data_IF_331306635108
#
_entry.id   IF_331306635108
#
_cell.length_a   1.000
_cell.length_b   1.000
_cell.length_c   1.000
_cell.angle_alpha   90.00
_cell.angle_beta   90.00
_cell.angle_gamma   90.00
#
_symmetry.space_group_name_H-M   'P 1'
#
loop_
_entity.id
_entity.type
_entity.pdbx_description
1 polymer ?
#
# COMPACT_ATOMS: atom_id res chain seq x y z
N UNK A 1 12.31 9.06 -15.43
CA UNK A 1 11.59 9.43 -14.27
C UNK A 1 10.05 8.51 -14.14
N UNK A 2 9.89 7.95 -15.01
CA UNK A 2 8.80 6.71 -15.42
C UNK A 2 9.14 5.53 -15.54
N UNK A 3 10.28 5.19 -15.33
CA UNK A 3 10.66 3.15 -15.44
C UNK A 3 10.44 2.99 -13.84
N UNK A 4 10.47 3.44 -13.27
CA UNK A 4 9.82 2.89 -11.85
C UNK A 4 8.53 2.65 -11.91
N UNK A 5 7.82 2.98 -12.03
CA UNK A 5 6.29 2.43 -12.42
C UNK A 5 6.14 1.47 -13.09
N UNK A 6 6.69 1.67 -14.26
CA UNK A 6 6.46 0.54 -15.90
C UNK A 6 7.47 -0.89 -15.07
N UNK A 7 8.25 -0.23 -14.42
CA UNK A 7 8.97 -2.06 -13.71
C UNK A 7 8.21 -2.58 -12.43
N UNK A 8 7.43 -1.46 -11.62
CA UNK A 8 6.35 -2.22 -11.04
C UNK A 8 5.20 -2.59 -11.27
N UNK A 9 4.64 -2.09 -12.66
CA UNK A 9 3.32 -2.69 -13.58
C UNK A 9 3.93 -4.35 -14.09
N UNK A 10 5.33 -4.33 -14.21
CA UNK A 10 5.59 -5.55 -15.07
C UNK A 10 5.83 -6.44 -13.50
N UNK A 11 6.39 -5.88 -12.38
CA UNK A 11 6.38 -6.81 -10.96
C UNK A 11 5.07 -7.44 -10.83
N UNK A 12 3.95 -6.88 -11.25
CA UNK A 12 2.58 -6.66 -10.26
C UNK A 12 2.29 -7.53 -11.47
N UNK A 13 2.47 -7.84 -12.81
CA UNK A 13 2.08 -8.50 -14.00
C UNK A 13 3.01 -10.19 -14.11
N UNK A 14 4.02 -10.29 -13.72
CA UNK A 14 4.98 -10.91 -13.82
C UNK A 14 4.76 -12.20 -12.59
N UNK A 15 3.58 -13.53 -12.95
CA UNK A 15 3.40 -13.98 -11.88
C UNK A 15 4.20 -16.07 -12.04
N UNK A 16 5.65 -15.13 -12.46
CA UNK A 16 5.86 -16.70 -13.29
C UNK A 16 6.74 -17.11 -12.44
N UNK A 17 7.23 -16.47 -10.97
CA UNK A 17 8.51 -17.13 -10.48
C UNK A 17 8.57 -17.15 -9.17
N UNK A 18 6.64 -17.41 -8.68
CA UNK A 18 6.59 -17.22 -6.91
C UNK A 18 5.10 -17.91 -7.17
N UNK A 19 4.99 -18.74 -5.80
CA UNK A 19 3.62 -19.52 -5.74
C UNK A 19 2.57 -18.20 -5.21
N UNK A 20 1.82 -18.24 -5.92
CA UNK A 20 0.69 -17.48 -5.16
C UNK A 20 0.48 -17.82 -3.82
N UNK A 21 -0.07 -16.77 -2.70
CA UNK A 21 -0.30 -17.29 -1.77
C UNK A 21 -1.53 -17.94 -1.63
N UNK A 22 -1.31 -18.90 -1.10
CA UNK A 22 -1.95 -20.13 -0.65
C UNK A 22 -3.45 -19.69 0.09
N UNK A 23 -3.61 -18.90 1.06
CA UNK A 23 -4.46 -18.72 1.76
C UNK A 23 -5.47 -17.66 0.98
N UNK A 24 -4.90 -16.85 0.15
CA UNK A 24 -5.82 -16.23 -0.75
C UNK A 24 -6.24 -17.03 -1.72
N UNK A 25 -5.78 -18.03 -1.76
CA UNK A 25 -6.53 -19.24 -3.44
C UNK A 25 -7.40 -19.90 -2.38
N UNK A 26 -7.30 -20.45 -1.03
CA UNK A 26 -8.35 -21.03 -0.75
C UNK A 26 -9.34 -20.25 -0.03
N UNK A 27 -9.54 -18.75 0.48
CA UNK A 27 -10.14 -18.07 0.32
C UNK A 27 -11.33 -17.69 -1.01
N UNK A 28 -10.50 -17.56 -1.76
CA UNK A 28 -11.02 -17.20 -3.17
C UNK A 28 -12.04 -18.52 -3.67
N UNK A 29 -11.63 -19.55 -3.61
CA UNK A 29 -12.30 -20.87 -3.59
C UNK A 29 -13.64 -21.42 -2.45
N UNK A 30 -13.05 -20.74 -1.19
CA UNK A 30 -14.10 -20.55 -0.20
C UNK A 30 -15.12 -19.48 -1.03
N UNK A 31 -15.61 -18.32 -1.02
CA UNK A 31 -16.03 -17.46 -1.47
C UNK A 31 -16.55 -17.73 -2.34
N UNK A 32 -15.78 -18.45 -3.77
CA UNK A 32 -16.50 -18.71 -4.85
C UNK A 32 -18.05 -19.54 -4.92
N UNK A 33 -18.19 -20.92 -3.41
CA UNK A 33 -19.20 -21.58 -2.77
C UNK A 33 -19.84 -20.93 -2.13
N UNK A 34 -19.54 -19.68 -1.45
CA UNK A 34 -20.21 -19.25 -0.43
C UNK A 34 -21.07 -17.90 -0.79
N UNK A 35 -20.68 -17.39 -2.02
CA UNK A 35 -21.00 -16.18 -2.09
C UNK A 35 -22.60 -16.54 -3.04
N UNK A 36 -22.97 -15.68 -2.69
CA UNK A 36 -24.42 -16.53 -4.14
C UNK A 36 -24.60 -14.88 -4.65
N UNK A 37 -24.39 -13.73 -4.48
CA UNK A 37 -24.55 -12.57 -5.45
C UNK A 37 -23.08 -12.63 -6.24
N UNK A 38 -23.44 -12.52 -7.52
CA UNK A 38 -22.48 -12.73 -8.52
C UNK A 38 -21.57 -11.03 -8.53
N UNK A 39 -22.00 -9.87 -7.92
CA UNK A 39 -21.09 -9.11 -8.04
C UNK A 39 -20.33 -8.78 -6.70
N UNK A 40 -21.41 -9.02 -5.74
CA UNK A 40 -20.21 -9.45 -4.66
C UNK A 40 -18.81 -10.41 -4.48
N UNK A 41 -19.38 -11.31 -5.47
CA UNK A 41 -18.58 -12.61 -6.06
C UNK A 41 -16.93 -12.04 -6.73
N UNK A 42 -17.40 -11.44 -7.47
CA UNK A 42 -16.70 -10.74 -8.18
C UNK A 42 -15.97 -9.22 -7.76
N UNK A 43 -16.49 -8.47 -7.19
CA UNK A 43 -15.57 -7.79 -6.20
C UNK A 43 -14.54 -8.24 -5.17
N UNK A 44 -14.94 -9.50 -4.94
CA UNK A 44 -14.14 -10.17 -3.74
C UNK A 44 -12.72 -10.86 -4.72
N UNK A 45 -13.72 -11.74 -5.73
CA UNK A 45 -12.39 -11.73 -6.47
C UNK A 45 -11.45 -11.06 -6.97
N UNK A 46 -11.57 -9.93 -7.58
CA UNK A 46 -10.80 -8.83 -7.83
C UNK A 46 -9.98 -8.39 -6.61
N UNK A 47 -10.74 -8.42 -5.64
CA UNK A 47 -10.02 -7.38 -4.60
C UNK A 47 -8.91 -8.73 -4.54
N UNK A 48 -8.97 -9.78 -4.22
CA UNK A 48 -8.15 -10.89 -4.02
C UNK A 48 -6.73 -11.33 -4.93
N UNK A 49 -7.07 -11.07 -6.52
CA UNK A 49 -6.29 -11.18 -7.10
C UNK A 49 -5.29 -9.87 -7.42
N UNK A 50 -6.03 -9.07 -6.82
CA UNK A 50 -4.94 -7.45 -6.24
C UNK A 50 -4.34 -7.62 -5.37
N UNK A 51 -4.62 -8.18 -4.40
CA UNK A 51 -4.02 -8.44 -2.97
C UNK A 51 -2.88 -9.42 -3.52
N UNK A 52 -2.66 -11.10 -4.06
CA UNK A 52 -2.12 -11.49 -4.50
C UNK A 52 -0.55 -10.89 -5.22
N UNK A 53 -1.26 -9.90 -6.40
CA UNK A 53 -0.03 -9.50 -7.25
C UNK A 53 1.05 -8.69 -5.72
N UNK A 54 0.41 -8.01 -5.19
CA UNK A 54 1.20 -7.11 -3.43
C UNK A 54 1.34 -8.27 -3.30
N UNK A 55 1.67 -9.27 -2.55
CA UNK A 55 2.07 -10.30 -2.04
C UNK A 55 3.47 -10.87 -3.03
N UNK A 56 3.16 -11.02 -4.42
CA UNK A 56 4.26 -11.55 -5.41
C UNK A 56 5.31 -10.30 -5.29
N UNK A 57 4.80 -8.84 -5.13
CA UNK A 57 5.80 -7.71 -5.23
C UNK A 57 6.42 -7.80 -4.11
N UNK A 58 5.80 -7.81 -2.60
CA UNK A 58 6.58 -8.54 -1.73
C UNK A 58 7.94 -9.44 -1.46
N UNK A 59 7.92 -10.35 -2.06
CA UNK A 59 8.67 -11.44 -1.91
C UNK A 59 9.32 -11.52 -3.52
N UNK A 60 8.84 -10.73 -4.78
CA UNK A 60 10.15 -10.38 -5.29
C UNK A 60 11.03 -9.29 -5.04
N UNK A 61 10.66 -8.63 -4.16
CA UNK A 61 11.53 -7.22 -3.56
C UNK A 61 12.81 -8.04 -2.24
N UNK A 62 13.72 -8.27 -3.27
CA UNK A 62 14.76 -8.19 -2.22
C UNK A 62 15.05 -7.29 -1.38
N UNK A 63 15.02 -7.22 0.24
CA UNK A 63 15.03 -6.44 1.32
C UNK A 63 15.22 -4.75 1.46
N UNK A 64 15.64 -4.68 0.21
CA UNK A 64 16.17 -3.05 -0.30
C UNK A 64 15.22 -2.21 -1.78
N UNK A 65 14.59 -2.93 -1.85
CA UNK A 65 13.57 -2.90 -3.36
C UNK A 65 12.20 -2.47 -3.00
N UNK A 66 11.67 -2.91 -1.98
CA UNK A 66 10.37 -2.97 -1.93
C UNK A 66 10.10 -1.42 -1.34
N UNK A 67 9.22 -0.81 -1.85
CA UNK A 67 9.21 0.24 -1.32
C UNK A 67 7.52 0.64 -0.59
N UNK A 68 7.88 1.60 0.39
CA UNK A 68 6.21 1.42 1.36
C UNK A 68 5.22 1.99 0.64
N UNK A 69 5.21 2.87 -0.31
CA UNK A 69 4.57 3.13 -1.80
C UNK A 69 3.94 1.84 -2.22
N UNK A 70 4.24 0.90 -2.49
CA UNK A 70 4.05 -0.57 -3.24
C UNK A 70 3.01 -1.08 -2.47
N UNK A 71 2.91 -0.80 -0.61
CA UNK A 71 1.62 -1.27 -0.30
C UNK A 71 0.38 -1.11 -0.43
N UNK A 72 0.45 0.47 -0.92
CA UNK A 72 -0.83 1.03 -1.14
C UNK A 72 -1.36 1.39 -2.39
N UNK A 73 -0.38 0.64 -3.47
CA UNK A 73 -1.50 0.30 -4.89
C UNK A 73 -2.41 -0.78 -4.42
N UNK A 74 -2.78 -1.32 -3.47
CA UNK A 74 -3.85 -2.59 -3.51
C UNK A 74 -4.90 -2.02 -3.06
N UNK A 75 -4.87 -0.68 -2.02
CA UNK A 75 -6.28 -0.13 -1.82
C UNK A 75 -6.42 1.00 -2.69
N UNK A 76 -5.71 1.53 -3.55
CA UNK A 76 -6.03 2.22 -4.77
C UNK A 76 -6.63 1.26 -5.85
N UNK A 77 -6.74 -0.34 -5.95
CA UNK A 77 -7.01 -0.65 -7.11
C UNK A 77 -8.23 -1.21 -6.39
N UNK A 78 -9.19 -1.14 -5.30
CA UNK A 78 -10.07 -1.90 -4.91
C UNK A 78 -11.46 -1.25 -5.48
N UNK A 79 -12.29 -2.47 -6.11
CA UNK A 79 -13.36 -1.67 -7.11
C UNK A 79 -14.46 -1.50 -5.80
N UNK A 80 -15.23 -0.37 -6.22
CA UNK A 80 -15.57 0.71 -5.48
C UNK A 80 -16.86 -0.41 -4.49
N UNK A 81 -17.22 -1.44 -5.48
CA UNK A 81 -18.63 -2.43 -4.42
C UNK A 81 -18.00 -2.69 -3.51
N UNK A 82 -16.51 -3.94 -3.56
CA UNK A 82 -15.63 -4.07 -2.81
C UNK A 82 -16.10 -2.79 -0.94
N UNK A 83 -15.46 -1.40 -1.59
CA UNK A 83 -15.33 -0.74 -0.75
C UNK A 83 -16.74 -0.28 -0.38
N UNK A 84 -17.74 -0.75 -0.25
CA UNK A 84 -19.18 -0.85 -0.18
C UNK A 84 -19.64 -2.53 1.06
N UNK A 85 -19.15 -2.92 0.24
CA UNK A 85 -19.03 -4.41 1.38
C UNK A 85 -18.03 -4.44 2.33
N UNK A 86 -16.99 -3.55 2.49
CA UNK A 86 -16.12 -3.54 3.64
C UNK A 86 -17.05 -2.49 4.29
N UNK A 87 -17.74 -1.54 4.00
CA UNK A 87 -18.74 -0.13 4.89
C UNK A 87 -19.71 -1.39 5.64
N UNK A 88 -20.22 -2.05 4.72
CA UNK A 88 -21.28 -3.22 5.60
C UNK A 88 -20.93 -4.35 6.38
N UNK A 89 -19.72 -4.25 6.49
CA UNK A 89 -18.50 -4.99 7.00
C UNK A 89 -19.00 -6.88 6.90
N UNK A 90 -19.49 -6.93 5.60
CA UNK A 90 -19.24 -8.28 5.29
C UNK A 90 -18.21 -9.23 5.46
N UNK A 91 -18.77 -10.85 6.17
CA UNK A 91 -17.37 -11.20 6.38
C UNK A 91 -16.32 -11.89 5.84
N UNK A 92 -16.57 -11.47 4.20
CA UNK A 92 -16.07 -11.79 3.11
C UNK A 92 -14.95 -10.73 3.07
N UNK A 93 -15.31 -9.14 3.12
CA UNK A 93 -14.34 -8.15 2.73
C UNK A 93 -13.56 -8.19 4.32
N UNK A 94 -14.02 -8.38 5.44
CA UNK A 94 -13.38 -8.19 6.94
C UNK A 94 -12.42 -9.25 6.16
N UNK A 95 -12.29 -10.74 5.91
CA UNK A 95 -11.59 -11.51 5.74
C UNK A 95 -10.28 -10.70 5.16
N UNK A 96 -10.66 -10.47 3.67
CA UNK A 96 -9.33 -10.09 2.86
C UNK A 96 -8.90 -8.82 3.23
N UNK A 97 -9.31 -8.06 3.99
CA UNK A 97 -8.64 -6.79 4.77
C UNK A 97 -7.89 -7.01 5.38
N UNK A 98 -8.19 -7.94 6.56
CA UNK A 98 -7.49 -9.08 7.26
C UNK A 98 -6.18 -9.26 6.72
N UNK A 99 -6.33 -10.58 5.94
CA UNK A 99 -4.75 -10.60 4.97
C UNK A 99 -4.19 -9.40 4.49
N UNK A 100 -4.13 -8.11 4.37
CA UNK A 100 -4.10 -6.91 3.59
C UNK A 100 -3.27 -6.69 4.97
N UNK A 101 -4.02 -6.63 6.42
CA UNK A 101 -3.41 -6.32 7.19
C UNK A 101 -1.83 -6.74 7.77
N UNK A 102 -1.97 -7.93 7.17
CA UNK A 102 -0.72 -8.81 7.73
C UNK A 102 0.20 -8.33 7.15
N UNK A 103 0.17 -7.90 5.95
CA UNK A 103 1.55 -7.32 4.86
C UNK A 103 2.20 -5.97 5.69
N UNK A 104 1.55 -5.16 6.17
CA UNK A 104 2.08 -4.18 7.25
C UNK A 104 3.14 -4.54 8.58
N UNK A 105 3.16 -6.05 8.76
CA UNK A 105 4.42 -6.53 9.21
C UNK A 105 5.69 -6.50 8.37
N UNK A 106 5.55 -6.49 7.11
CA UNK A 106 6.64 -6.47 6.56
C UNK A 106 7.45 -5.16 6.28
N UNK A 107 6.94 -4.15 6.53
CA UNK A 107 7.14 -2.92 6.39
C UNK A 107 7.45 -2.16 7.99
N UNK A 108 7.50 -2.77 9.13
CA UNK A 108 8.46 -2.99 9.85
C UNK A 108 10.02 -2.87 10.03
N UNK A 109 10.29 -3.41 9.05
CA UNK A 109 11.65 -2.84 8.54
C UNK A 109 12.16 -1.60 7.76
N UNK A 110 11.02 -1.12 7.58
CA UNK A 110 11.41 0.25 6.50
C UNK A 110 11.22 1.37 7.45
N UNK A 111 12.23 2.58 7.51
CA UNK A 111 12.43 3.41 8.49
C UNK A 111 12.48 5.20 7.57
N UNK A 112 11.56 5.23 6.93
CA UNK A 112 11.48 5.92 6.26
C UNK A 112 10.65 7.45 6.66
N UNK A 113 10.70 7.58 7.86
CA UNK A 113 10.63 8.59 8.72
C UNK A 113 12.00 9.73 8.38
N UNK A 114 13.46 9.26 8.20
CA UNK A 114 14.65 9.82 8.66
C UNK A 114 15.00 10.56 6.98
N UNK A 115 15.44 12.00 7.64
CA UNK A 115 15.37 13.20 6.61
C UNK A 115 14.73 13.46 5.72
N UNK A 116 13.33 13.50 5.67
CA UNK A 116 12.40 13.56 4.88
C UNK A 116 11.29 14.87 5.39
N UNK A 117 11.93 14.88 6.92
CA UNK A 117 11.09 15.87 7.33
C UNK A 117 12.14 17.64 6.64
N UNK A 118 13.45 17.56 6.60
CA UNK A 118 14.26 17.97 6.43
C UNK A 118 14.19 18.53 5.08
N UNK A 119 13.80 17.79 3.88
CA UNK A 119 13.01 18.02 3.11
C UNK A 119 11.80 19.19 2.58
N UNK A 120 11.41 18.74 3.29
CA UNK A 120 9.85 19.47 3.29
C UNK A 120 10.12 20.21 3.98
N UNK A 121 10.67 20.90 5.50
CA UNK A 121 10.85 22.13 5.77
C UNK A 121 11.75 22.88 5.07
N UNK A 122 13.06 22.43 4.22
CA UNK A 122 13.87 23.48 3.19
C UNK A 122 12.90 24.00 2.54
N UNK A 123 12.00 23.74 1.64
CA UNK A 123 10.77 23.84 0.75
C UNK A 123 9.91 24.56 1.04
N UNK A 124 9.27 24.47 2.17
CA UNK A 124 8.53 25.30 2.91
C UNK A 124 9.41 26.33 3.24
N UNK A 125 10.17 26.39 4.20
CA UNK A 125 11.10 27.66 4.42
C UNK A 125 11.53 28.89 3.33
N UNK A 126 12.21 28.15 2.33
CA UNK A 126 11.98 29.02 1.23
C UNK A 126 11.03 29.83 0.30
N UNK A 127 10.01 29.11 0.52
CA UNK A 127 8.51 29.85 0.14
C UNK A 127 7.85 30.94 1.29
N UNK A 128 8.14 30.79 2.62
CA UNK A 128 7.51 31.77 3.50
C UNK A 128 8.59 33.05 3.52
N UNK A 129 7.97 34.13 3.38
CA UNK A 129 8.32 35.48 4.05
C UNK A 129 8.93 35.90 5.70
N UNK A 130 9.78 36.66 5.70
CA UNK A 130 10.40 37.04 6.66
C UNK A 130 9.92 36.41 8.32
N UNK A 131 8.33 37.65 8.26
CA UNK A 131 7.48 37.20 9.60
C UNK A 131 6.80 35.79 9.52
N UNK A 132 6.78 34.99 8.59
CA UNK A 132 6.07 33.76 8.65
C UNK A 132 6.87 32.50 9.12
N UNK A 133 8.35 32.79 9.03
CA UNK A 133 9.34 32.18 9.01
C UNK A 133 9.72 31.81 10.79
N UNK A 134 9.40 33.53 11.53
CA UNK A 134 9.81 33.21 12.98
C UNK A 134 8.99 31.99 13.51
N UNK A 135 7.45 31.76 13.04
CA UNK A 135 6.72 30.97 13.30
C UNK A 135 6.88 29.80 13.55
N UNK A 136 8.25 28.90 12.57
CA UNK A 136 8.72 27.94 12.18
C UNK A 136 10.01 27.45 12.54
N UNK A 137 10.11 28.64 13.16
CA UNK A 137 11.87 28.36 14.04
C UNK A 137 12.46 27.22 15.48
N UNK A 138 11.20 27.17 15.71
CA UNK A 138 10.95 26.55 16.83
C UNK A 138 10.82 24.94 15.95
N UNK A 139 10.17 24.56 15.63
CA UNK A 139 9.63 23.30 15.05
C UNK A 139 11.53 22.82 14.27
N UNK A 140 12.04 23.22 13.83
CA UNK A 140 13.40 23.69 13.05
C UNK A 140 14.03 23.37 13.69
N UNK A 141 14.51 24.14 14.84
CA UNK A 141 15.41 24.15 15.88
C UNK A 141 15.45 21.89 16.85
N UNK A 142 14.15 21.98 16.61
CA UNK A 142 14.18 20.33 17.43
C UNK A 142 14.21 19.39 16.81
N UNK A 143 14.16 19.54 14.76
CA UNK A 143 14.78 18.99 13.94
C UNK A 143 16.19 18.70 13.94
N UNK A 144 16.87 19.87 14.09
CA UNK A 144 18.43 20.16 14.32
C UNK A 144 18.74 20.45 12.43
N UNK A 145 17.27 20.86 12.32
CA UNK A 145 17.37 21.13 10.76
C UNK A 145 18.14 23.11 10.48
N UNK A 146 19.27 23.15 9.92
CA UNK A 146 19.78 24.26 9.17
C UNK A 146 19.63 24.70 7.84
N UNK A 147 19.29 25.78 7.24
CA UNK A 147 18.69 26.18 6.12
C UNK A 147 20.17 26.70 5.61
#
# INVERSE_FOLDING_TARGET
MFSAGARRQQLRNDHINHPPNQDLINLANFLSKSTANPQDLAAYLDSISELQKSYVVLENSSRGTFEPTDMFIWPYQLPDHYLLLLRQRTPGALTIMHIFAVLFKHLDSHWWMKGSAENIISQIYGLLDEEHRLWIRGPIEEIGWVP
#
